data_IF_516638201884
#
_entry.id   IF_516638201884
#
_cell.length_a   1.000
_cell.length_b   1.000
_cell.length_c   1.000
_cell.angle_alpha   90.00
_cell.angle_beta   90.00
_cell.angle_gamma   90.00
#
_symmetry.space_group_name_H-M   'P 1'
#
loop_
_entity.id
_entity.type
_entity.pdbx_description
1 polymer ?
#
# COMPACT_ATOMS: atom_id res chain seq x y z
N UNK A 1 -20.96 11.68 1.55
CA UNK A 1 -19.50 12.01 0.20
C UNK A 1 -19.27 10.22 1.05
N UNK A 2 -19.31 9.49 -0.43
CA UNK A 2 -19.22 7.87 -0.14
C UNK A 2 -17.90 8.02 -0.51
N UNK A 3 -17.15 6.55 0.64
CA UNK A 3 -15.67 6.13 0.45
C UNK A 3 -15.61 5.59 -1.01
N UNK A 4 -14.22 5.72 -1.24
CA UNK A 4 -13.78 5.26 -2.45
C UNK A 4 -13.40 3.80 -2.46
N UNK A 5 -14.08 3.42 -3.79
CA UNK A 5 -13.60 2.07 -3.74
C UNK A 5 -12.45 1.64 -4.30
N UNK A 6 -12.14 0.27 -3.42
CA UNK A 6 -10.35 0.14 -3.89
C UNK A 6 -10.79 -1.65 -4.05
N UNK A 7 -10.00 -1.51 -5.55
CA UNK A 7 -9.16 -2.87 -5.79
C UNK A 7 -7.65 -3.35 -6.01
N UNK A 8 -7.76 -4.63 -5.99
CA UNK A 8 -6.41 -5.13 -5.83
C UNK A 8 -6.40 -5.99 -7.55
N UNK A 9 -5.41 -5.41 -8.34
CA UNK A 9 -5.13 -6.42 -9.74
C UNK A 9 -3.81 -6.88 -9.68
N UNK A 10 -3.44 -8.21 -9.90
CA UNK A 10 -2.56 -8.65 -9.98
C UNK A 10 -2.22 -8.73 -11.55
N UNK A 11 -1.34 -8.09 -11.79
CA UNK A 11 -0.46 -8.06 -13.56
C UNK A 11 1.19 -8.42 -13.87
N UNK A 12 1.38 -9.47 -12.87
CA UNK A 12 2.48 -10.29 -12.46
C UNK A 12 2.26 -11.35 -12.65
N UNK A 13 3.17 -12.75 -13.25
CA UNK A 13 2.19 -14.30 -13.23
C UNK A 13 3.87 -14.61 -12.33
N UNK A 14 4.98 -14.25 -12.11
CA UNK A 14 5.84 -15.39 -11.34
C UNK A 14 5.47 -15.50 -9.86
N UNK A 15 4.97 -14.68 -8.96
CA UNK A 15 4.68 -15.27 -8.11
C UNK A 15 3.01 -14.95 -7.63
N UNK A 16 2.77 -16.34 -7.16
CA UNK A 16 1.01 -16.76 -6.69
C UNK A 16 0.97 -15.47 -5.80
N UNK A 17 -0.25 -14.97 -5.77
CA UNK A 17 -0.92 -14.34 -4.64
C UNK A 17 -2.08 -14.38 -4.61
N UNK A 18 -2.85 -14.82 -3.39
CA UNK A 18 -4.48 -14.38 -3.47
C UNK A 18 -4.94 -13.31 -3.29
N UNK A 19 -5.13 -12.55 -4.26
CA UNK A 19 -6.06 -11.55 -4.43
C UNK A 19 -6.88 -11.03 -3.76
N UNK A 20 -7.87 -12.28 -3.66
CA UNK A 20 -9.33 -12.04 -2.95
C UNK A 20 -9.14 -11.60 -1.35
N UNK A 21 -7.87 -12.20 -0.50
CA UNK A 21 -7.40 -11.90 0.95
C UNK A 21 -7.54 -10.60 0.90
N UNK A 22 -6.36 -10.26 0.21
CA UNK A 22 -5.44 -8.95 -0.30
C UNK A 22 -6.89 -7.62 -0.70
N UNK A 23 -7.96 -7.99 -1.63
CA UNK A 23 -9.01 -7.11 -1.48
C UNK A 23 -10.22 -7.00 -0.34
N UNK A 24 -9.71 -7.72 0.54
CA UNK A 24 -10.76 -7.63 2.15
C UNK A 24 -9.68 -7.15 2.52
N UNK A 25 -8.79 -7.38 2.96
CA UNK A 25 -7.96 -6.20 3.48
C UNK A 25 -7.97 -5.48 3.19
N UNK A 26 -7.91 -4.88 1.99
CA UNK A 26 -7.67 -3.54 1.22
C UNK A 26 -9.10 -2.69 1.56
N UNK A 27 -9.83 -3.42 1.79
CA UNK A 27 -11.11 -2.47 2.17
C UNK A 27 -11.05 -2.21 3.54
N UNK A 28 -10.67 -3.25 3.76
CA UNK A 28 -10.42 -2.84 5.86
C UNK A 28 -9.96 -1.22 5.92
N UNK A 29 -9.00 -1.86 5.39
CA UNK A 29 -7.49 -0.78 5.61
C UNK A 29 -7.50 0.43 5.31
N UNK A 30 -8.64 0.59 3.93
CA UNK A 30 -9.12 2.08 3.72
C UNK A 30 -10.45 2.66 4.17
N UNK A 31 -11.21 1.94 4.99
CA UNK A 31 -11.88 2.47 5.86
C UNK A 31 -11.49 2.56 7.32
N UNK A 32 -10.11 2.16 7.48
CA UNK A 32 -9.84 2.23 8.81
C UNK A 32 -8.93 3.51 8.73
N UNK A 33 -8.77 4.13 7.59
CA UNK A 33 -7.52 5.41 7.47
C UNK A 33 -8.48 6.71 7.59
N UNK A 34 -9.65 6.10 6.64
CA UNK A 34 -10.66 7.38 6.48
C UNK A 34 -11.33 7.72 8.16
N UNK A 35 -11.15 6.83 8.63
CA UNK A 35 -11.57 7.07 10.12
C UNK A 35 -10.77 8.14 10.88
N UNK A 36 -9.32 8.22 10.77
CA UNK A 36 -8.61 8.87 10.83
C UNK A 36 -8.83 10.56 10.68
N UNK A 37 -8.62 11.38 11.92
CA UNK A 37 -9.23 12.07 11.56
C UNK A 37 -7.88 13.64 10.74
N UNK A 38 -8.27 14.13 9.72
CA UNK A 38 -7.20 15.13 9.48
C UNK A 38 -7.82 16.69 9.95
N UNK A 39 -6.77 17.69 9.51
CA UNK A 39 -7.20 18.93 9.98
C UNK A 39 -7.59 19.53 8.60
N UNK A 40 -7.44 18.65 7.55
CA UNK A 40 -7.85 19.61 5.88
C UNK A 40 -8.11 18.02 5.51
N UNK A 41 -8.87 18.21 4.27
CA UNK A 41 -9.26 17.16 3.33
C UNK A 41 -7.78 16.87 2.51
N UNK A 42 -7.79 14.87 2.60
CA UNK A 42 -6.59 14.77 1.76
C UNK A 42 -6.97 14.05 0.82
N UNK A 43 -5.99 13.58 -0.13
CA UNK A 43 -6.29 13.17 -1.30
C UNK A 43 -7.18 12.14 -1.13
N UNK A 44 -6.86 10.91 -0.01
CA UNK A 44 -7.92 9.82 0.00
C UNK A 44 -9.04 10.19 -0.06
N UNK A 45 -9.41 11.64 0.79
CA UNK A 45 -11.02 12.04 1.01
C UNK A 45 -11.38 12.39 -0.56
N UNK A 46 -10.98 12.39 -1.11
CA UNK A 46 -11.17 12.91 -2.50
C UNK A 46 -11.34 11.73 -3.79
N UNK A 47 -10.95 11.42 -3.56
CA UNK A 47 -10.71 9.63 -4.62
C UNK A 47 -11.91 9.32 -4.63
N UNK A 48 -12.73 8.89 -5.75
CA UNK A 48 -13.68 8.08 -5.92
C UNK A 48 -13.16 6.38 -6.29
N UNK A 49 -11.73 6.02 -6.34
CA UNK A 49 -11.68 4.78 -6.92
C UNK A 49 -9.75 4.78 -6.17
N UNK A 50 -9.75 3.99 -5.77
CA UNK A 50 -8.16 3.50 -5.37
C UNK A 50 -7.60 2.54 -5.99
N UNK A 51 -6.54 2.10 -7.09
CA UNK A 51 -6.27 0.92 -7.80
C UNK A 51 -4.95 0.14 -6.72
N UNK A 52 -4.61 -0.49 -6.13
CA UNK A 52 -3.93 -1.91 -5.98
C UNK A 52 -3.18 -2.38 -7.14
N UNK A 53 -2.51 -2.14 -7.82
CA UNK A 53 -1.22 -2.84 -8.60
C UNK A 53 -0.42 -3.66 -8.04
N UNK A 54 -0.36 -5.44 -8.50
CA UNK A 54 0.85 -5.96 -8.37
C UNK A 54 1.65 -6.21 -8.92
N UNK A 55 2.97 -5.91 -9.31
CA UNK A 55 3.57 -5.96 -10.38
C UNK A 55 5.38 -6.46 -10.57
N UNK A 56 5.62 -7.04 -11.62
CA UNK A 56 7.09 -7.47 -11.15
C UNK A 56 7.96 -6.38 -11.16
N UNK A 57 9.34 -6.49 -10.83
CA UNK A 57 10.11 -5.58 -9.94
C UNK A 57 10.72 -5.20 -11.51
N UNK A 58 10.62 -5.50 -12.83
CA UNK A 58 11.34 -5.23 -14.19
C UNK A 58 10.38 -3.90 -14.51
N UNK A 59 8.75 -4.05 -14.19
CA UNK A 59 8.09 -3.25 -14.03
C UNK A 59 7.88 -1.87 -13.37
N UNK A 60 8.37 -2.31 -12.43
CA UNK A 60 8.24 -1.49 -10.86
C UNK A 60 9.31 -0.58 -11.46
N UNK A 61 10.87 -0.92 -11.81
CA UNK A 61 12.02 -0.53 -11.81
C UNK A 61 11.69 0.48 -13.15
N UNK A 62 10.82 0.39 -14.18
CA UNK A 62 11.03 1.05 -15.11
C UNK A 62 9.82 2.40 -14.88
N UNK A 63 8.68 2.28 -13.54
CA UNK A 63 7.49 3.24 -13.27
C UNK A 63 8.56 3.85 -12.41
N UNK A 64 9.78 3.37 -11.76
CA UNK A 64 10.53 4.18 -10.70
C UNK A 64 11.68 5.21 -11.39
N UNK A 65 12.17 4.63 -12.52
CA UNK A 65 13.07 5.62 -13.66
C UNK A 65 12.05 6.57 -14.09
N UNK A 66 10.64 6.04 -14.76
CA UNK A 66 10.44 7.07 -15.46
C UNK A 66 9.31 8.57 -15.11
N UNK A 67 9.14 7.81 -13.67
CA UNK A 67 8.67 9.00 -12.74
C UNK A 67 9.25 9.55 -11.33
N UNK A 68 10.19 8.74 -11.00
CA UNK A 68 11.13 9.29 -9.76
C UNK A 68 12.26 9.39 -10.25
N UNK A 69 12.54 9.34 -11.58
CA UNK A 69 14.28 9.41 -11.93
C UNK A 69 15.26 8.94 -11.22
N UNK A 70 14.87 8.11 -10.71
CA UNK A 70 15.56 6.93 -10.23
C UNK A 70 15.59 5.64 -10.37
N UNK A 71 16.56 4.86 -10.37
CA UNK A 71 17.08 4.11 -11.19
C UNK A 71 16.98 2.35 -9.66
N UNK A 72 16.16 1.55 -10.39
CA UNK A 72 16.14 0.37 -9.70
C UNK A 72 14.47 -0.11 -9.14
N UNK A 73 14.32 -1.28 -8.81
CA UNK A 73 13.17 -1.43 -8.15
C UNK A 73 12.80 -0.72 -7.04
N UNK A 74 11.77 -0.81 -6.44
CA UNK A 74 11.81 -0.15 -4.75
C UNK A 74 10.14 -1.06 -4.91
N UNK A 75 9.81 -1.46 -3.52
CA UNK A 75 8.53 -1.67 -2.98
C UNK A 75 7.49 -1.24 -3.03
N UNK A 76 7.29 -0.07 -3.10
CA UNK A 76 5.85 0.54 -3.27
C UNK A 76 5.99 1.89 -3.87
N UNK A 77 5.16 2.15 -4.21
CA UNK A 77 4.99 3.61 -5.39
C UNK A 77 3.47 4.27 -5.23
N UNK A 78 3.49 5.18 -4.70
CA UNK A 78 1.53 5.80 -4.65
C UNK A 78 1.69 7.06 -5.05
N UNK A 79 1.10 6.95 -6.08
CA UNK A 79 0.18 8.34 -6.82
C UNK A 79 -0.49 8.99 -6.10
N UNK A 80 -0.57 10.23 -5.88
CA UNK A 80 -1.61 10.79 -5.34
C UNK A 80 -2.91 10.49 -6.14
N UNK A 81 -3.62 10.06 -7.33
CA UNK A 81 -4.51 10.57 -7.85
C UNK A 81 -5.17 9.13 -7.96
N UNK A 82 -4.60 8.32 -6.48
CA UNK A 82 -5.26 6.74 -6.33
C UNK A 82 -4.88 5.43 -6.76
N UNK A 83 -3.58 5.39 -7.33
CA UNK A 83 -2.86 4.05 -8.02
C UNK A 83 -1.69 3.75 -6.70
N UNK A 84 -1.44 2.42 -6.65
CA UNK A 84 -0.95 2.12 -5.36
C UNK A 84 -0.08 0.69 -6.14
N UNK A 85 1.62 0.73 -6.37
CA UNK A 85 2.02 0.34 -7.21
C UNK A 85 2.91 -0.78 -6.65
N UNK A 86 3.16 -2.14 -5.94
CA UNK A 86 3.42 -3.00 -5.26
C UNK A 86 4.39 -3.98 -6.01
N UNK A 87 5.68 -3.88 -6.08
CA UNK A 87 6.39 -5.22 -6.45
C UNK A 87 6.36 -6.32 -6.02
N UNK A 88 5.89 -7.37 -6.48
CA UNK A 88 5.49 -8.74 -5.48
C UNK A 88 6.95 -9.08 -5.07
N UNK A 89 7.91 -9.41 -6.25
CA UNK A 89 8.90 -9.66 -5.93
C UNK A 89 10.34 -9.34 -4.53
N UNK A 90 9.88 -7.98 -4.78
CA UNK A 90 10.89 -7.18 -3.68
C UNK A 90 9.92 -7.47 -2.24
N UNK A 91 8.55 -7.26 -2.57
CA UNK A 91 7.48 -7.78 -1.36
C UNK A 91 8.01 -9.27 -0.65
N UNK A 92 8.04 -10.41 -1.94
CA UNK A 92 8.53 -11.71 -1.31
C UNK A 92 10.10 -11.71 -0.50
N UNK A 93 11.23 -10.98 -1.23
CA UNK A 93 12.26 -10.83 -0.93
C UNK A 93 12.54 -9.93 0.49
N UNK A 94 11.60 -8.86 1.37
CA UNK A 94 11.67 -8.39 2.20
C UNK A 94 10.76 -9.56 3.28
N UNK A 95 9.52 -9.96 2.72
CA UNK A 95 8.89 -10.91 4.17
C UNK A 95 9.48 -12.19 4.03
N UNK A 96 10.58 -12.97 3.31
CA UNK A 96 11.07 -14.06 3.47
C UNK A 96 12.88 -13.41 4.35
N UNK A 97 13.13 -12.35 4.46
CA UNK A 97 14.23 -11.82 5.27
C UNK A 97 13.93 -11.05 6.40
N UNK A 98 12.86 -11.12 6.58
CA UNK A 98 11.53 -10.51 8.10
C UNK A 98 10.97 -11.83 8.24
N UNK A 99 11.04 -13.45 8.07
CA UNK A 99 9.99 -14.11 8.15
C UNK A 99 8.72 -13.98 8.51
N UNK A 100 8.02 -13.61 7.54
CA UNK A 100 6.98 -12.96 7.52
C UNK A 100 6.65 -13.51 6.15
N UNK A 101 4.73 -13.49 6.00
CA UNK A 101 4.18 -14.24 5.02
C UNK A 101 4.18 -13.22 3.88
N UNK A 102 4.38 -13.54 2.24
CA UNK A 102 4.28 -12.82 1.50
C UNK A 102 2.73 -11.91 1.79
N UNK A 103 1.97 -12.68 1.84
CA UNK A 103 0.64 -11.73 1.90
C UNK A 103 0.85 -10.70 3.05
N UNK A 104 1.05 -10.79 4.21
CA UNK A 104 1.48 -10.01 5.31
C UNK A 104 2.80 -8.85 4.72
N UNK A 105 3.30 -8.84 3.89
CA UNK A 105 3.92 -7.53 3.47
C UNK A 105 3.32 -7.06 2.46
N UNK A 106 2.55 -7.60 2.06
CA UNK A 106 1.88 -7.11 1.23
C UNK A 106 0.52 -5.93 1.07
N UNK A 107 0.51 -6.64 2.15
CA UNK A 107 -0.14 -5.85 3.46
C UNK A 107 -0.33 -4.57 3.66
N UNK A 108 1.02 -4.52 4.85
CA UNK A 108 2.01 -3.60 4.97
C UNK A 108 1.89 -2.80 3.55
N UNK A 109 2.23 -2.62 2.33
CA UNK A 109 2.43 -2.09 1.70
C UNK A 109 1.24 -1.36 1.28
N UNK A 110 -0.02 -1.90 0.92
CA UNK A 110 -1.24 -1.70 0.84
C UNK A 110 -1.87 -0.66 1.67
N UNK A 111 -1.10 -1.00 3.41
CA UNK A 111 -1.95 0.15 4.38
C UNK A 111 -0.24 1.33 3.95
N UNK A 112 0.30 1.46 3.95
CA UNK A 112 1.60 2.75 3.82
C UNK A 112 1.12 3.24 2.69
N UNK A 113 0.63 2.63 1.81
CA UNK A 113 0.08 3.55 0.30
C UNK A 113 -1.19 4.11 0.81
N UNK A 114 -1.87 3.75 1.47
CA UNK A 114 -3.57 4.45 1.73
C UNK A 114 -2.82 5.76 2.97
N UNK A 115 -2.08 5.28 3.65
CA UNK A 115 -1.56 6.30 4.67
C UNK A 115 -0.83 7.18 4.12
N UNK A 116 -0.20 7.40 2.67
CA UNK A 116 0.20 8.52 1.96
C UNK A 116 -0.77 8.99 1.92
N UNK A 117 -1.85 8.17 1.37
CA UNK A 117 -3.33 9.40 0.26
C UNK A 117 -4.02 9.55 1.40
N UNK A 118 -3.37 9.76 2.82
CA UNK A 118 -4.37 10.37 3.76
C UNK A 118 -3.56 10.91 4.53
N UNK A 119 -2.14 11.63 4.16
CA UNK A 119 -1.83 12.59 4.01
C UNK A 119 -0.46 12.49 5.01
N UNK A 120 -0.05 11.30 5.54
CA UNK A 120 0.78 10.79 6.66
C UNK A 120 2.20 10.59 5.61
N UNK A 121 3.43 11.50 5.95
CA UNK A 121 4.47 11.23 5.20
C UNK A 121 5.47 10.46 5.80
N UNK A 122 7.16 10.18 5.12
CA UNK A 122 8.15 10.11 6.68
C UNK A 122 9.10 10.62 6.23
N UNK A 123 8.93 12.30 6.04
CA UNK A 123 9.88 13.19 5.74
C UNK A 123 10.77 13.56 6.92
N UNK A 124 10.40 13.29 8.08
CA UNK A 124 10.71 13.37 9.42
C UNK A 124 10.76 12.18 10.21
N UNK A 125 11.81 11.81 11.24
CA UNK A 125 11.76 10.93 12.04
C UNK A 125 10.79 10.95 12.96
N UNK A 126 9.85 11.87 13.02
CA UNK A 126 8.75 11.81 14.15
C UNK A 126 7.38 10.85 12.94
N UNK A 127 7.69 11.56 11.70
CA UNK A 127 6.44 11.25 10.81
C UNK A 127 6.57 9.93 10.19
N UNK A 128 7.82 9.51 10.31
CA UNK A 128 8.09 8.44 10.27
C UNK A 128 7.60 7.10 11.04
N UNK A 129 7.96 7.81 12.48
CA UNK A 129 7.08 7.14 13.70
C UNK A 129 6.01 7.06 13.56
N UNK A 130 5.14 7.96 13.19
CA UNK A 130 3.98 8.02 13.50
C UNK A 130 3.65 7.29 12.38
N UNK A 131 4.00 7.37 11.01
CA UNK A 131 3.64 6.00 9.99
C UNK A 131 3.40 5.03 10.68
N UNK A 132 4.81 4.69 10.76
CA UNK A 132 5.13 2.97 11.73
C UNK A 132 4.55 2.49 12.57
N UNK A 133 3.99 3.79 13.01
CA UNK A 133 2.80 2.99 14.73
C UNK A 133 1.61 2.65 13.93
N UNK A 134 0.94 3.66 12.79
CA UNK A 134 -0.40 3.85 12.26
C UNK A 134 -0.62 2.23 11.37
N UNK A 135 0.66 1.85 10.63
CA UNK A 135 0.84 0.26 9.49
C UNK A 135 0.32 -0.51 10.84
N UNK A 136 1.04 -0.64 12.25
CA UNK A 136 1.49 -1.54 12.55
C UNK A 136 -0.05 -1.51 13.21
N UNK A 137 -1.09 -0.77 13.32
CA UNK A 137 -2.20 -0.67 13.74
C UNK A 137 -3.23 -1.62 12.97
N UNK A 138 -3.18 -0.42 11.68
CA UNK A 138 -4.16 -1.11 10.84
C UNK A 138 -3.97 -2.70 10.34
N UNK A 139 -2.33 -2.89 10.57
CA UNK A 139 -2.18 -4.81 10.26
C UNK A 139 -3.09 -5.54 11.42
N UNK A 140 -2.79 -4.73 12.28
CA UNK A 140 -3.27 -5.47 14.06
C UNK A 140 -5.06 -5.85 13.47
N UNK A 141 -5.67 -4.75 13.02
CA UNK A 141 -6.95 -4.44 13.14
C UNK A 141 -7.56 -5.18 12.05
N UNK A 142 -6.84 -5.12 11.08
CA UNK A 142 -8.20 -5.52 9.78
C UNK A 142 -7.48 -6.84 9.34
N UNK A 143 -6.32 -7.37 9.81
CA UNK A 143 -5.71 -9.01 9.44
C UNK A 143 -6.79 -9.98 10.11
N UNK A 144 -7.28 -9.14 11.23
CA UNK A 144 -7.88 -10.35 12.35
C UNK A 144 -8.92 -11.17 12.45
N UNK A 145 -9.36 -10.46 11.41
CA UNK A 145 -10.48 -10.82 10.95
C UNK A 145 -11.03 -11.57 9.82
N UNK A 146 -11.09 -13.10 9.95
CA UNK A 146 -11.43 -13.37 8.84
C UNK A 146 -12.72 -14.04 8.84
#
# INVERSE_FOLDING_TARGET
>A
MTAPDISVRNRQRKIPVNVAVLEIFAGKALRRCLQLQKRKPTDLDKLHEVFVWLISDRRMASLHRKFMHQTGPTDVLTFQHGEIFISVETAKKHARGFRKSLTSEICLYIAHGLLHLHGFDDRTHAATRKMKAMQKKILRDCSRDR
#
